data_IF_990837929313
#
_entry.id   IF_990837929313
#
_cell.length_a   1.000
_cell.length_b   1.000
_cell.length_c   1.000
_cell.angle_alpha   90.00
_cell.angle_beta   90.00
_cell.angle_gamma   90.00
#
_symmetry.space_group_name_H-M   'P 1'
#
loop_
_entity.id
_entity.type
_entity.pdbx_description
1 polymer ?
#
# COMPACT_ATOMS: atom_id res chain seq x y z
N UNK A 1 36.88 -25.39 17.09
CA UNK A 1 36.93 -24.03 15.51
C UNK A 1 35.62 -23.24 14.90
N UNK A 2 34.99 -22.38 15.75
CA UNK A 2 34.00 -22.20 15.63
C UNK A 2 33.81 -21.39 14.26
N UNK A 3 33.35 -22.03 12.77
CA UNK A 3 33.56 -21.47 11.83
C UNK A 3 32.25 -19.98 11.80
N UNK A 4 33.03 -18.54 11.45
CA UNK A 4 31.77 -17.61 11.31
C UNK A 4 30.98 -17.79 10.00
N UNK A 5 29.44 -17.91 10.11
CA UNK A 5 28.79 -18.06 9.07
C UNK A 5 29.20 -16.97 8.10
N UNK A 6 29.30 -17.44 7.01
CA UNK A 6 29.72 -16.84 5.79
C UNK A 6 28.61 -15.58 5.44
N UNK A 7 28.82 -14.35 5.16
CA UNK A 7 27.44 -13.31 4.86
C UNK A 7 26.76 -13.90 3.55
N UNK A 8 25.86 -14.63 4.07
CA UNK A 8 25.07 -15.26 2.49
C UNK A 8 25.00 -13.35 1.57
N UNK A 9 25.21 -14.14 0.26
CA UNK A 9 25.21 -13.02 -0.89
C UNK A 9 23.36 -12.44 -0.85
N UNK A 10 23.84 -11.36 -0.54
CA UNK A 10 22.70 -10.10 -0.95
C UNK A 10 21.54 -10.73 -1.70
N UNK A 11 20.70 -11.15 -1.46
CA UNK A 11 19.61 -11.89 -2.68
C UNK A 11 18.92 -10.23 -3.28
N UNK A 12 19.05 -10.65 -4.81
CA UNK A 12 18.02 -9.50 -5.23
C UNK A 12 16.52 -9.99 -5.19
N UNK A 13 16.52 -10.89 -4.78
CA UNK A 13 14.60 -11.36 -5.06
C UNK A 13 14.56 -11.58 -3.37
N UNK A 14 12.97 -11.33 -3.56
CA UNK A 14 12.23 -11.48 -2.53
C UNK A 14 12.37 -13.34 -1.79
N UNK A 15 13.00 -13.43 -0.05
CA UNK A 15 13.10 -14.54 0.14
C UNK A 15 12.17 -14.87 1.24
N UNK A 16 11.44 -16.20 1.78
CA UNK A 16 10.48 -16.47 2.93
C UNK A 16 11.21 -15.29 3.76
N UNK A 17 11.79 -15.36 4.59
CA UNK A 17 12.22 -14.68 5.93
C UNK A 17 11.93 -13.25 5.56
N UNK A 18 11.96 -12.15 4.37
CA UNK A 18 11.67 -11.47 4.36
C UNK A 18 9.89 -11.19 4.88
N UNK A 19 9.28 -11.91 4.83
CA UNK A 19 7.94 -11.85 5.76
C UNK A 19 8.09 -12.42 7.13
N UNK A 20 8.91 -12.81 7.70
CA UNK A 20 9.49 -13.24 9.21
C UNK A 20 9.47 -12.43 10.28
N UNK A 21 9.52 -11.32 10.36
CA UNK A 21 9.72 -10.31 11.18
C UNK A 21 11.40 -10.12 11.74
N UNK A 22 12.15 -11.05 11.17
CA UNK A 22 13.42 -10.61 11.13
C UNK A 22 14.40 -9.64 10.64
N UNK A 23 15.79 -9.52 10.82
CA UNK A 23 16.80 -8.73 9.88
C UNK A 23 16.14 -8.44 8.74
N UNK A 24 16.28 -9.14 7.71
CA UNK A 24 15.67 -9.09 6.39
C UNK A 24 14.38 -8.38 6.17
N UNK A 25 13.23 -8.84 6.72
CA UNK A 25 12.25 -7.82 6.77
C UNK A 25 12.00 -6.22 7.15
N UNK A 26 13.06 -5.63 8.33
CA UNK A 26 13.25 -4.70 8.61
C UNK A 26 14.42 -3.83 7.69
N UNK A 27 15.10 -4.91 6.92
CA UNK A 27 16.05 -4.38 6.04
C UNK A 27 15.08 -3.84 4.55
N UNK A 28 14.17 -5.02 4.43
CA UNK A 28 12.90 -4.85 2.93
C UNK A 28 12.40 -2.89 3.78
N UNK A 29 11.53 -2.91 4.95
CA UNK A 29 10.80 -1.45 5.25
C UNK A 29 12.04 -0.62 5.40
N UNK A 30 12.71 -0.85 5.85
CA UNK A 30 13.82 0.69 5.52
C UNK A 30 13.98 0.78 4.29
N UNK A 31 14.89 -0.12 3.14
CA UNK A 31 15.22 0.32 2.06
C UNK A 31 14.48 0.24 1.09
N UNK A 32 12.78 -0.40 1.05
CA UNK A 32 12.27 0.10 0.00
C UNK A 32 11.04 0.79 0.33
N UNK A 33 10.10 0.40 1.40
CA UNK A 33 8.99 1.06 2.03
C UNK A 33 9.02 2.45 2.56
N UNK A 34 9.90 2.60 3.72
CA UNK A 34 10.15 3.45 4.08
C UNK A 34 10.84 4.52 3.34
N UNK A 35 11.36 4.25 2.53
CA UNK A 35 12.40 5.25 1.47
C UNK A 35 11.02 6.08 0.55
N UNK A 36 10.02 4.82 0.32
CA UNK A 36 8.95 5.58 -0.71
C UNK A 36 8.01 6.42 -0.22
N UNK A 37 7.79 5.93 1.01
CA UNK A 37 6.53 6.27 1.82
C UNK A 37 6.71 7.57 2.66
N UNK A 38 7.87 7.78 3.13
CA UNK A 38 8.66 8.24 4.41
C UNK A 38 8.51 7.33 5.42
N UNK A 39 9.48 8.33 6.50
CA UNK A 39 9.68 7.74 7.96
C UNK A 39 7.95 8.02 8.35
N UNK A 40 7.87 7.26 9.66
CA UNK A 40 6.50 7.52 10.57
C UNK A 40 7.03 8.63 11.41
N UNK A 41 6.23 9.80 11.32
CA UNK A 41 6.18 11.27 12.15
C UNK A 41 7.30 10.40 14.10
N UNK A 42 8.06 11.35 14.19
CA UNK A 42 8.94 10.80 15.24
C UNK A 42 9.93 9.28 15.27
N UNK A 43 10.10 8.75 14.16
CA UNK A 43 11.11 7.85 13.53
C UNK A 43 11.10 6.84 14.09
N UNK A 44 10.22 6.52 15.40
CA UNK A 44 9.14 5.53 16.03
C UNK A 44 8.52 4.41 14.79
N UNK A 45 8.82 3.05 14.71
CA UNK A 45 7.87 1.99 13.73
C UNK A 45 7.12 1.98 15.09
N UNK A 46 5.82 1.93 15.11
CA UNK A 46 4.96 1.30 15.83
C UNK A 46 3.92 0.12 15.10
N UNK A 47 2.98 -0.58 15.37
CA UNK A 47 2.18 -1.64 14.82
C UNK A 47 1.07 -1.12 14.71
N UNK A 48 0.71 0.36 15.07
CA UNK A 48 -0.43 1.38 14.35
C UNK A 48 0.20 2.96 14.31
N UNK A 49 -0.40 3.19 12.95
CA UNK A 49 -0.50 4.97 12.88
C UNK A 49 -1.21 5.74 13.60
N UNK A 50 -1.03 6.16 14.99
CA UNK A 50 -1.78 7.27 15.45
C UNK A 50 -1.78 8.67 14.62
N UNK A 51 -3.09 8.75 14.51
CA UNK A 51 -3.13 10.56 13.37
C UNK A 51 -3.60 11.29 13.82
N UNK A 52 -3.55 12.11 13.70
CA UNK A 52 -4.70 13.66 14.02
C UNK A 52 -6.07 13.36 12.79
N UNK A 53 -6.96 13.62 13.23
CA UNK A 53 -8.26 13.36 12.05
C UNK A 53 -9.19 14.21 12.35
N UNK A 54 -9.50 15.34 11.04
CA UNK A 54 -10.21 16.31 11.69
C UNK A 54 -11.76 16.21 11.71
N UNK A 55 -12.32 16.84 12.32
CA UNK A 55 -13.61 16.73 13.04
C UNK A 55 -14.47 16.40 11.67
N UNK A 56 -15.80 15.46 11.28
CA UNK A 56 -16.03 15.48 10.65
C UNK A 56 -17.28 14.13 10.51
N UNK A 57 -17.56 13.65 9.70
CA UNK A 57 -18.36 12.44 8.92
C UNK A 57 -16.85 11.64 8.59
N UNK A 58 -16.54 10.16 8.86
CA UNK A 58 -15.59 9.50 8.80
C UNK A 58 -16.08 8.77 7.42
N UNK A 59 -15.76 8.75 6.49
CA UNK A 59 -15.85 7.36 5.26
C UNK A 59 -14.54 6.37 5.14
N UNK A 60 -14.64 5.35 5.07
CA UNK A 60 -13.89 4.29 4.97
C UNK A 60 -14.04 3.24 4.37
N UNK A 61 -12.84 2.73 3.28
CA UNK A 61 -13.08 1.70 2.11
C UNK A 61 -11.83 0.90 2.50
N UNK A 62 -11.57 -0.57 1.57
CA UNK A 62 -10.85 -1.21 1.41
C UNK A 62 -11.03 -2.15 0.24
N UNK A 63 -9.80 -1.89 -0.84
CA UNK A 63 -10.28 -2.62 -2.21
C UNK A 63 -8.53 -3.63 -1.91
N UNK A 64 -8.56 -4.80 -3.01
CA UNK A 64 -7.55 -5.88 -3.13
C UNK A 64 -7.33 -5.87 -4.43
N UNK A 65 -5.94 -5.84 -4.98
CA UNK A 65 -5.78 -5.33 -6.32
C UNK A 65 -4.59 -6.73 -6.24
N UNK A 66 -4.97 -7.34 -7.69
CA UNK A 66 -4.14 -8.63 -8.55
C UNK A 66 -4.20 -8.46 -9.64
N UNK A 67 -3.66 -8.17 -10.36
CA UNK A 67 -3.14 -7.77 -11.72
C UNK A 67 -2.06 -7.91 -12.39
N UNK A 68 -2.09 -8.75 -13.95
CA UNK A 68 -0.57 -9.24 -14.45
C UNK A 68 -0.66 -8.96 -15.25
N UNK A 69 0.16 -7.90 -16.30
CA UNK A 69 1.50 -7.96 -15.51
C UNK A 69 1.09 -7.01 -14.60
N UNK A 70 2.18 -6.86 -13.68
CA UNK A 70 2.55 -5.80 -12.75
C UNK A 70 2.41 -4.29 -13.20
N UNK A 71 3.22 -4.25 -13.96
CA UNK A 71 3.37 -2.84 -14.78
C UNK A 71 2.70 -3.04 -16.18
N UNK A 72 1.94 -1.81 -16.26
CA UNK A 72 0.83 -2.12 -17.79
C UNK A 72 1.00 -0.39 -18.49
N UNK A 73 0.62 0.07 -19.61
CA UNK A 73 0.82 1.31 -19.88
C UNK A 73 -0.50 1.58 -19.29
N UNK A 74 0.32 2.94 -18.60
CA UNK A 74 -0.39 4.16 -17.86
C UNK A 74 -0.01 3.90 -16.51
N UNK A 75 0.44 3.05 -15.80
CA UNK A 75 0.79 2.48 -14.38
C UNK A 75 1.15 1.22 -14.04
N UNK A 76 1.12 1.02 -12.70
CA UNK A 76 1.32 -0.31 -12.33
C UNK A 76 0.36 -0.24 -11.13
N UNK A 77 0.01 -2.23 -10.75
CA UNK A 77 -0.01 -2.60 -9.54
C UNK A 77 -0.40 -1.75 -8.22
N UNK A 78 0.59 -0.66 -8.29
CA UNK A 78 0.94 0.33 -6.85
C UNK A 78 0.07 1.75 -7.19
N UNK A 79 0.37 1.39 -8.45
CA UNK A 79 -0.50 3.54 -8.91
C UNK A 79 -1.97 3.16 -8.99
N UNK A 80 -2.11 1.65 -9.33
CA UNK A 80 -3.83 1.13 -9.17
C UNK A 80 -4.16 1.21 -7.94
N UNK A 81 -3.81 0.31 -7.14
CA UNK A 81 -4.32 0.45 -5.53
C UNK A 81 -4.21 1.66 -4.97
N UNK A 82 -3.55 2.45 -4.72
CA UNK A 82 -3.96 4.32 -4.92
C UNK A 82 -4.76 5.01 -5.19
N UNK A 83 -4.86 4.55 -6.71
CA UNK A 83 -6.19 5.60 -7.17
C UNK A 83 -7.98 4.63 -7.01
N UNK A 84 -7.84 3.20 -7.14
CA UNK A 84 -9.10 2.54 -6.66
C UNK A 84 -9.39 3.19 -5.50
N UNK A 85 -8.72 2.84 -4.56
CA UNK A 85 -9.25 3.50 -3.23
C UNK A 85 -9.63 4.95 -3.23
N UNK A 86 -8.95 5.69 -3.23
CA UNK A 86 -8.85 7.02 -3.28
C UNK A 86 -10.46 7.60 -4.17
N UNK A 87 -10.68 6.81 -5.45
CA UNK A 87 -11.98 6.95 -6.57
C UNK A 87 -13.09 6.46 -4.88
N UNK A 88 -13.18 5.05 -4.47
CA UNK A 88 -14.16 4.79 -3.61
C UNK A 88 -14.28 6.10 -2.42
N UNK A 89 -13.29 6.69 -1.56
CA UNK A 89 -13.34 7.27 -1.29
C UNK A 89 -14.16 8.84 -1.63
N UNK A 90 -14.13 9.01 -2.81
CA UNK A 90 -14.02 10.19 -3.62
C UNK A 90 -16.04 10.22 -3.85
N UNK A 91 -15.88 8.80 -4.44
CA UNK A 91 -17.70 8.34 -4.52
C UNK A 91 -18.39 8.24 -3.47
N UNK A 92 -17.75 8.61 -1.95
CA UNK A 92 -19.12 8.66 -0.94
C UNK A 92 -19.02 10.44 -0.63
N UNK A 93 -18.27 10.86 -1.75
CA UNK A 93 -17.89 12.56 -1.27
C UNK A 93 -16.73 12.98 -0.42
N UNK A 94 -15.94 12.04 0.16
CA UNK A 94 -14.99 12.35 1.04
C UNK A 94 -13.74 12.65 0.79
N UNK A 95 -13.08 13.97 1.55
CA UNK A 95 -11.91 14.15 0.83
C UNK A 95 -10.73 12.94 1.46
N UNK A 96 -10.05 12.21 0.89
CA UNK A 96 -9.31 10.90 1.15
C UNK A 96 -7.87 11.44 1.75
N UNK A 97 -7.29 11.03 2.82
CA UNK A 97 -6.20 11.80 3.71
C UNK A 97 -5.10 10.60 3.97
N UNK A 98 -5.44 9.65 4.51
CA UNK A 98 -5.11 8.29 5.21
C UNK A 98 -5.01 7.02 4.24
N UNK A 99 -3.79 6.13 3.61
CA UNK A 99 -4.07 4.77 3.35
C UNK A 99 -3.08 4.00 3.94
N UNK A 100 -3.62 2.51 4.18
CA UNK A 100 -2.73 1.97 4.55
C UNK A 100 -2.70 0.64 3.37
N UNK A 101 -1.63 0.06 3.27
CA UNK A 101 -0.95 -1.06 2.51
C UNK A 101 -0.30 -2.19 3.01
N UNK A 102 -1.63 -3.55 2.29
CA UNK A 102 -0.97 -4.22 2.98
C UNK A 102 -0.36 -5.12 1.44
N UNK A 103 0.71 -6.17 2.12
CA UNK A 103 1.50 -6.42 0.35
C UNK A 103 1.59 -7.65 0.44
N UNK A 104 1.43 -8.99 -0.20
CA UNK A 104 1.83 -10.09 -0.31
C UNK A 104 2.38 -10.40 -1.14
N UNK A 105 3.41 -10.93 -1.21
CA UNK A 105 4.50 -11.40 -2.14
C UNK A 105 4.82 -12.72 -1.58
N UNK A 106 5.05 -12.66 -3.74
CA UNK A 106 5.91 -14.02 -3.77
C UNK A 106 7.45 -14.51 -3.60
N UNK A 107 7.90 -15.17 -2.88
CA UNK A 107 9.22 -15.54 -2.84
C UNK A 107 9.78 -16.25 -4.17
N UNK A 108 10.77 -14.98 -4.77
CA UNK A 108 11.82 -14.97 -5.67
C UNK A 108 11.29 -13.65 -6.55
N UNK A 109 9.85 -13.21 -5.80
CA UNK A 109 9.98 -11.71 -6.88
C UNK A 109 11.32 -11.18 -7.19
N UNK A 110 11.87 -9.36 -8.04
CA UNK A 110 12.66 -9.37 -7.81
C UNK A 110 12.41 -8.09 -7.07
N UNK A 111 13.45 -7.91 -6.15
CA UNK A 111 13.48 -6.59 -5.50
C UNK A 111 13.07 -5.41 -6.59
N UNK A 112 13.45 -5.60 -6.82
CA UNK A 112 13.57 -4.23 -8.27
C UNK A 112 12.41 -3.90 -8.89
N UNK A 113 11.45 -5.04 -9.18
CA UNK A 113 10.12 -5.05 -9.23
C UNK A 113 9.41 -4.17 -8.37
N UNK A 114 9.20 -5.08 -7.22
CA UNK A 114 8.61 -4.41 -5.89
C UNK A 114 9.34 -3.13 -5.41
N UNK A 115 9.73 -2.80 -5.93
CA UNK A 115 10.53 -1.27 -5.55
C UNK A 115 9.84 -0.25 -6.76
N UNK A 116 9.52 -0.62 -7.78
CA UNK A 116 9.11 0.02 -8.95
C UNK A 116 7.87 0.27 -8.70
N UNK A 117 7.06 -0.97 -7.95
CA UNK A 117 5.89 -1.12 -7.78
C UNK A 117 5.33 0.24 -6.92
N UNK A 118 6.38 0.05 -5.82
CA UNK A 118 6.29 0.72 -4.36
C UNK A 118 6.37 2.22 -4.64
N UNK A 119 7.19 2.72 -5.96
CA UNK A 119 7.74 3.92 -6.12
C UNK A 119 6.35 4.82 -7.16
N UNK A 120 6.02 3.68 -7.81
CA UNK A 120 4.68 4.10 -8.55
C UNK A 120 3.52 4.33 -7.61
N UNK A 121 3.47 3.31 -6.48
CA UNK A 121 2.86 3.54 -5.55
C UNK A 121 2.43 5.33 -4.72
N UNK A 122 3.61 5.27 -4.10
CA UNK A 122 4.32 6.68 -3.55
C UNK A 122 4.12 7.72 -4.63
N UNK A 123 4.43 7.57 -5.81
CA UNK A 123 4.01 9.04 -6.72
C UNK A 123 2.37 8.99 -6.91
N UNK A 124 1.64 8.14 -6.97
CA UNK A 124 0.37 7.80 -6.90
C UNK A 124 -0.67 8.43 -5.34
N UNK A 125 0.19 8.40 -4.70
CA UNK A 125 -0.82 8.72 -3.68
C UNK A 125 -0.07 9.96 -3.27
N UNK A 126 1.46 10.74 -3.83
CA UNK A 126 1.61 12.41 -3.77
C UNK A 126 0.54 12.85 -4.35
N UNK A 127 0.24 12.14 -5.43
CA UNK A 127 -0.51 13.10 -6.80
C UNK A 127 -1.98 13.14 -6.54
N UNK A 128 -2.78 12.11 -5.22
CA UNK A 128 -3.82 12.43 -4.86
C UNK A 128 -3.64 12.96 -3.27
N UNK A 129 -2.87 13.48 -3.01
CA UNK A 129 -2.74 14.24 -1.86
C UNK A 129 -2.92 13.75 -0.54
N UNK A 130 -2.91 12.11 -0.78
CA UNK A 130 -3.15 11.30 0.42
C UNK A 130 -1.53 10.49 1.05
N UNK A 131 -1.73 10.00 2.54
CA UNK A 131 -0.45 9.60 2.92
C UNK A 131 -0.69 8.17 3.12
N UNK A 132 0.35 7.06 2.88
CA UNK A 132 0.20 5.84 3.20
C UNK A 132 0.98 6.11 4.15
N UNK A 133 0.29 5.40 5.75
CA UNK A 133 0.61 5.88 7.06
C UNK A 133 1.09 4.53 7.83
N UNK A 134 0.31 3.51 7.52
CA UNK A 134 0.66 1.94 8.01
C UNK A 134 0.67 0.46 6.86
N UNK A 135 1.51 -0.13 6.96
CA UNK A 135 1.00 -1.45 6.55
C UNK A 135 1.70 -2.72 6.88
N UNK A 136 1.21 -3.53 6.37
CA UNK A 136 2.05 -4.48 6.52
C UNK A 136 2.38 -5.53 5.73
N UNK A 137 3.74 -6.64 5.51
CA UNK A 137 3.92 -7.34 4.46
C UNK A 137 4.42 -9.04 4.50
N UNK A 138 3.62 -9.80 4.11
CA UNK A 138 3.83 -11.30 4.33
C UNK A 138 4.64 -11.47 2.69
N UNK A 139 5.58 -13.00 2.95
CA UNK A 139 5.65 -13.63 1.91
C UNK A 139 5.43 -15.17 1.52
N UNK A 140 4.61 -15.54 0.79
CA UNK A 140 3.98 -16.74 0.05
C UNK A 140 4.93 -17.77 -0.30
N UNK A 141 5.02 -18.40 -0.38
CA UNK A 141 6.29 -19.66 -1.21
C UNK A 141 6.13 -19.48 -2.50
N UNK A 142 7.07 -19.98 -2.90
CA UNK A 142 7.03 -19.48 -4.77
C UNK A 142 6.11 -20.52 -5.18
N UNK A 143 5.61 -20.37 -6.18
CA UNK A 143 3.93 -21.01 -6.93
C UNK A 143 2.60 -20.68 -6.59
N UNK A 144 2.43 -19.94 -5.23
CA UNK A 144 1.72 -19.85 -4.65
C UNK A 144 0.95 -18.30 -4.73
N UNK A 145 1.66 -17.29 -5.33
CA UNK A 145 1.29 -15.97 -6.09
C UNK A 145 1.31 -15.95 -7.05
N UNK A 146 0.98 -14.30 -7.50
CA UNK A 146 1.37 -14.04 -8.75
C UNK A 146 2.11 -12.83 -8.67
N UNK A 147 3.13 -12.97 -8.24
CA UNK A 147 4.11 -11.73 -7.78
C UNK A 147 3.90 -10.77 -6.52
N UNK A 148 3.13 -10.02 -6.71
CA UNK A 148 2.38 -9.14 -5.73
C UNK A 148 0.60 -9.28 -5.76
N UNK A 149 0.36 -9.03 -4.41
CA UNK A 149 -1.25 -9.04 -4.53
C UNK A 149 -1.10 -7.59 -3.11
N UNK A 150 -1.43 -6.87 -3.51
CA UNK A 150 -1.83 -5.19 -2.52
C UNK A 150 -3.54 -5.19 -2.25
N UNK A 151 -3.26 -5.52 -1.55
CA UNK A 151 -5.13 -4.46 -0.41
C UNK A 151 -4.38 -3.34 0.21
N UNK A 152 -5.27 -2.24 0.44
CA UNK A 152 -5.42 -0.66 0.36
C UNK A 152 -6.61 -0.40 1.37
N UNK A 153 -6.53 0.11 2.87
CA UNK A 153 -7.64 0.52 3.22
C UNK A 153 -7.63 2.41 2.82
N UNK A 154 -8.41 2.60 3.03
CA UNK A 154 -8.42 4.51 2.99
C UNK A 154 -9.51 5.09 3.95
N UNK A 155 -8.95 6.16 4.52
CA UNK A 155 -10.00 6.59 5.20
C UNK A 155 -10.10 8.20 5.23
N UNK A 156 -11.40 8.93 4.76
CA UNK A 156 -11.09 10.60 4.59
C UNK A 156 -12.48 10.75 5.52
N UNK A 157 -12.19 12.39 5.04
CA UNK A 157 -13.81 13.25 5.88
C UNK A 157 -14.54 13.71 4.55
N UNK A 158 -16.03 13.39 4.90
CA UNK A 158 -16.85 13.80 4.31
C UNK A 158 -17.19 14.81 4.15
N UNK A 159 -17.36 15.64 2.84
CA UNK A 159 -17.71 17.32 2.62
C UNK A 159 -18.87 17.11 3.29
N UNK A 160 -19.33 18.61 4.26
CA UNK A 160 -19.90 19.10 4.86
C UNK A 160 -21.26 19.12 3.99
N UNK A 161 -22.50 18.69 4.06
CA UNK A 161 -23.70 18.78 3.12
C UNK A 161 -23.42 17.91 1.67
N UNK A 162 -22.53 16.95 1.58
CA UNK A 162 -23.03 16.11 0.56
C UNK A 162 -23.69 14.92 1.08
N UNK A 163 -24.05 14.27 0.46
CA UNK A 163 -24.52 12.93 0.80
C UNK A 163 -24.99 12.33 -0.85
N UNK A 164 -24.00 11.18 -1.09
CA UNK A 164 -23.87 10.86 -2.10
C UNK A 164 -24.30 9.57 -2.31
N UNK A 165 -25.23 8.65 -2.48
CA UNK A 165 -25.31 7.30 -2.63
C UNK A 165 -26.44 7.05 -4.10
N UNK A 166 -26.24 6.16 -4.65
CA UNK A 166 -27.29 5.16 -5.21
C UNK A 166 -28.69 5.43 -5.53
N UNK A 167 -28.65 5.73 -4.21
CA UNK A 167 -30.56 5.84 -3.86
C UNK A 167 -30.78 8.02 -3.86
N UNK A 168 -30.07 8.57 -4.53
CA UNK A 168 -29.76 9.67 -4.41
C UNK A 168 -29.94 10.21 -6.01
N UNK A 169 -29.53 9.17 -6.86
CA UNK A 169 -30.11 9.41 -8.64
C UNK A 169 -31.05 9.52 -8.58
N UNK A 170 -31.42 10.53 -9.24
CA UNK A 170 -32.98 10.82 -9.82
C UNK A 170 -32.89 10.51 -11.34
N UNK A 171 -34.15 9.88 -11.84
CA UNK A 171 -33.78 9.92 -13.86
C UNK A 171 -34.65 11.59 -13.91
N UNK A 172 -34.01 12.03 -14.82
CA UNK A 172 -34.41 12.87 -15.81
C UNK A 172 -35.36 12.82 -16.23
N UNK A 173 -36.24 12.70 -15.69
CA UNK A 173 -37.43 12.81 -17.48
C UNK A 173 -36.97 14.24 -17.95
N UNK A 174 -37.03 13.12 -19.45
CA UNK A 174 -36.76 14.07 -20.57
C UNK A 174 -37.99 14.74 -20.34
#
# INVERSE_FOLDING_TARGET
MFECPVPEPVSDRIQMAHGGGGRLMNDLIRSVFLNAFGTPSGGVQNDAAVLDFPPGRLAMTTDSFVVQPLEFPGGSIGSLAVHGTVNDLAMSGADPLYLTAGFILEEGLPLEALNRVVQDMAAAARAAGVRIVTGDTKVVERGKGDGVYINTAGAGVVRHGLEISPSSVRSHAS
#
